data_IF_100108836285
#
_entry.id   IF_100108836285
#
_cell.length_a   1.000
_cell.length_b   1.000
_cell.length_c   1.000
_cell.angle_alpha   90.00
_cell.angle_beta   90.00
_cell.angle_gamma   90.00
#
_symmetry.space_group_name_H-M   'P 1'
#
loop_
_entity.id
_entity.type
_entity.pdbx_description
1 polymer ?
#
# COMPACT_ATOMS: atom_id res chain seq x y z
N UNK A 1 12.50 -24.74 0.89
CA UNK A 1 11.13 -24.19 0.92
C UNK A 1 10.60 -24.22 2.88
N UNK A 2 9.75 -22.82 3.10
CA UNK A 2 9.89 -22.58 4.18
C UNK A 2 8.69 -23.79 4.97
N UNK A 3 8.70 -24.83 6.00
CA UNK A 3 7.71 -25.61 6.39
C UNK A 3 6.79 -24.77 6.32
N UNK A 4 5.51 -25.79 6.16
CA UNK A 4 4.34 -24.78 5.95
C UNK A 4 3.19 -25.56 7.58
N UNK A 5 2.10 -24.60 7.61
CA UNK A 5 1.59 -25.93 9.15
C UNK A 5 -0.01 -25.18 8.59
N UNK A 6 -0.90 -25.90 8.50
CA UNK A 6 -2.32 -25.85 8.10
C UNK A 6 -2.64 -25.54 9.46
N UNK A 7 -4.07 -23.80 9.21
CA UNK A 7 -4.26 -23.31 9.81
C UNK A 7 -6.14 -23.24 9.69
N UNK A 8 -6.96 -23.86 10.35
CA UNK A 8 -8.28 -23.79 10.03
C UNK A 8 -8.94 -21.99 9.95
N UNK A 9 -8.73 -21.89 8.48
CA UNK A 9 -9.20 -20.68 8.79
C UNK A 9 -10.74 -20.24 7.73
N UNK A 10 -11.83 -19.64 8.78
CA UNK A 10 -12.65 -19.73 7.50
C UNK A 10 -12.86 -17.70 7.50
N UNK A 11 -13.30 -17.88 6.25
CA UNK A 11 -13.36 -16.68 5.74
C UNK A 11 -15.34 -16.17 5.59
N UNK A 12 -15.08 -14.66 5.64
CA UNK A 12 -16.69 -14.36 4.87
C UNK A 12 -16.97 -14.18 3.38
N UNK A 13 -18.07 -14.69 3.15
CA UNK A 13 -18.33 -14.78 1.74
C UNK A 13 -17.99 -13.97 0.65
N UNK A 14 -17.60 -12.11 1.19
CA UNK A 14 -17.29 -11.26 0.66
C UNK A 14 -15.75 -11.44 0.31
N UNK A 15 -15.27 -11.88 1.68
CA UNK A 15 -13.02 -12.24 1.68
C UNK A 15 -13.10 -13.40 0.56
N UNK A 16 -14.06 -14.52 0.69
CA UNK A 16 -13.95 -15.15 -0.67
C UNK A 16 -14.04 -15.23 -2.11
N UNK A 17 -14.98 -14.12 -2.28
CA UNK A 17 -15.04 -13.71 -3.47
C UNK A 17 -13.47 -12.50 -3.97
N UNK A 18 -13.39 -12.00 -3.32
CA UNK A 18 -12.10 -11.09 -3.43
C UNK A 18 -10.66 -12.06 -3.34
N UNK A 19 -10.82 -12.68 -2.40
CA UNK A 19 -9.31 -13.66 -2.43
C UNK A 19 -9.24 -14.41 -3.68
N UNK A 20 -10.82 -15.05 -4.51
CA UNK A 20 -11.00 -15.58 -5.75
C UNK A 20 -10.64 -14.55 -7.03
N UNK A 21 -10.97 -12.97 -6.61
CA UNK A 21 -10.53 -12.35 -7.73
C UNK A 21 -9.06 -11.94 -7.92
N UNK A 22 -8.74 -11.82 -6.64
CA UNK A 22 -7.28 -11.97 -6.87
C UNK A 22 -6.41 -13.00 -7.49
N UNK A 23 -6.25 -14.23 -6.97
CA UNK A 23 -6.39 -15.40 -7.86
C UNK A 23 -6.30 -15.44 -8.71
N UNK A 24 -7.39 -14.90 -9.50
CA UNK A 24 -7.32 -14.98 -11.26
C UNK A 24 -6.65 -13.74 -11.78
N UNK A 25 -6.34 -12.64 -10.90
CA UNK A 25 -6.16 -11.62 -11.64
C UNK A 25 -4.18 -11.79 -11.72
N UNK A 26 -3.88 -12.44 -10.74
CA UNK A 26 -2.53 -12.48 -10.05
C UNK A 26 -2.35 -14.22 -10.87
N UNK A 27 -2.95 -14.80 -11.54
CA UNK A 27 -2.47 -16.66 -12.05
C UNK A 27 -1.94 -17.27 -11.26
N UNK A 28 -2.67 -16.94 -9.36
CA UNK A 28 -1.56 -17.71 -8.59
C UNK A 28 -2.60 -18.14 -7.70
N UNK A 29 -2.43 -19.66 -6.68
CA UNK A 29 -3.89 -20.03 -5.95
C UNK A 29 -4.39 -19.43 -5.04
N UNK A 30 -5.60 -19.26 -4.86
CA UNK A 30 -6.19 -18.73 -3.54
C UNK A 30 -5.33 -18.99 -2.15
N UNK A 31 -4.52 -20.03 -1.87
CA UNK A 31 -3.87 -20.42 -0.57
C UNK A 31 -2.82 -19.21 -0.53
N UNK A 32 -2.06 -19.34 -1.86
CA UNK A 32 -0.83 -18.59 -1.66
C UNK A 32 -1.73 -16.70 -1.99
N UNK A 33 -2.50 -16.35 -2.68
CA UNK A 33 -3.37 -15.01 -1.95
C UNK A 33 -3.11 -14.59 -0.75
N UNK A 34 -3.71 -15.75 0.05
CA UNK A 34 -4.51 -15.34 1.75
C UNK A 34 -2.94 -15.86 2.32
N UNK A 35 -1.82 -16.47 2.10
CA UNK A 35 -0.58 -15.98 2.79
C UNK A 35 -0.05 -15.01 1.95
N UNK A 36 0.24 -14.13 1.25
CA UNK A 36 0.51 -13.10 0.78
C UNK A 36 -0.30 -12.33 1.84
N UNK A 37 -1.45 -11.91 1.54
CA UNK A 37 -2.35 -11.09 2.23
C UNK A 37 -2.11 -11.36 4.51
N UNK A 38 -2.38 -12.73 4.95
CA UNK A 38 -0.75 -12.43 6.14
C UNK A 38 0.01 -11.95 6.21
N UNK A 39 0.76 -12.53 5.14
CA UNK A 39 2.58 -11.77 5.37
C UNK A 39 2.62 -10.59 5.55
N UNK A 40 2.12 -9.74 4.75
CA UNK A 40 1.76 -8.55 4.93
C UNK A 40 0.69 -7.74 5.73
N UNK A 41 0.48 -8.54 6.34
CA UNK A 41 -0.83 -7.86 7.53
C UNK A 41 -0.18 -8.20 9.08
N UNK A 42 0.87 -9.55 9.25
CA UNK A 42 1.05 -9.56 10.24
C UNK A 42 2.50 -8.48 11.16
N UNK A 43 3.05 -8.03 10.21
CA UNK A 43 3.81 -7.29 10.74
C UNK A 43 3.49 -6.21 11.33
N UNK A 44 2.24 -5.29 10.83
CA UNK A 44 1.51 -4.65 11.41
C UNK A 44 0.68 -4.93 12.45
N UNK A 45 0.05 -5.96 12.59
CA UNK A 45 -0.67 -6.99 13.79
C UNK A 45 0.34 -6.77 14.95
N UNK A 46 1.85 -6.88 14.61
CA UNK A 46 2.66 -6.93 15.32
C UNK A 46 3.43 -6.16 16.24
N UNK A 47 3.51 -4.73 15.48
CA UNK A 47 3.45 -3.69 15.96
C UNK A 47 2.55 -2.69 16.35
N UNK A 48 1.59 -3.58 16.99
CA UNK A 48 -0.35 -3.02 17.56
C UNK A 48 -0.67 -2.12 16.45
N UNK A 49 -0.36 -1.73 15.81
CA UNK A 49 -1.06 -0.93 14.55
C UNK A 49 -2.15 -1.28 13.99
N UNK A 50 -2.92 -1.01 14.48
CA UNK A 50 -4.34 -1.40 13.32
C UNK A 50 -3.88 -0.43 11.62
N UNK A 51 -4.23 -0.93 10.70
CA UNK A 51 -3.86 -0.50 9.29
C UNK A 51 -5.17 0.38 9.17
N UNK A 52 -5.13 1.56 9.22
CA UNK A 52 -6.35 2.53 9.25
C UNK A 52 -6.15 2.88 7.91
N UNK A 53 -6.83 2.04 6.49
CA UNK A 53 -6.10 3.09 5.25
C UNK A 53 -6.63 4.62 5.21
N UNK A 54 -7.78 4.81 5.73
CA UNK A 54 -8.49 6.58 5.64
C UNK A 54 -6.98 7.18 6.56
N UNK A 55 -6.89 6.70 7.58
CA UNK A 55 -5.63 7.07 8.76
C UNK A 55 -4.21 7.54 7.97
N UNK A 56 -3.94 6.06 7.58
CA UNK A 56 -2.80 6.51 6.51
C UNK A 56 -2.83 7.39 5.43
N UNK A 57 -3.97 7.36 4.58
CA UNK A 57 -4.07 8.75 3.50
C UNK A 57 -3.93 9.99 4.26
N UNK A 58 -5.18 10.18 4.94
CA UNK A 58 -4.39 11.50 5.77
C UNK A 58 -3.18 12.09 6.15
N UNK A 59 -2.61 11.20 6.46
CA UNK A 59 -1.03 10.96 7.18
C UNK A 59 -0.33 11.69 6.46
N UNK A 60 -0.25 10.94 4.92
CA UNK A 60 0.19 10.97 3.59
C UNK A 60 0.20 12.51 2.86
N UNK A 61 -1.33 12.44 3.23
CA UNK A 61 -1.72 14.21 2.36
C UNK A 61 -1.40 15.48 3.72
N UNK A 62 -1.27 15.11 4.90
CA UNK A 62 -0.58 16.18 5.41
C UNK A 62 0.83 15.95 5.31
N UNK A 63 1.66 15.21 5.71
CA UNK A 63 3.21 15.04 5.18
C UNK A 63 3.64 15.97 3.77
N UNK A 64 2.82 15.68 2.77
CA UNK A 64 2.56 16.34 1.31
C UNK A 64 2.63 17.51 1.61
N UNK A 65 1.21 18.47 2.29
CA UNK A 65 1.28 19.91 2.32
C UNK A 65 2.02 20.44 3.40
N UNK A 66 2.60 19.93 4.36
CA UNK A 66 3.94 20.39 4.91
C UNK A 66 5.08 20.70 4.26
N UNK A 67 5.31 19.57 3.84
CA UNK A 67 6.80 19.93 2.57
C UNK A 67 6.61 20.86 1.66
N UNK A 68 5.06 20.52 0.79
CA UNK A 68 4.86 21.79 0.24
C UNK A 68 4.94 22.83 0.76
N UNK A 69 4.84 23.20 2.16
CA UNK A 69 4.66 24.16 2.54
C UNK A 69 6.27 25.26 3.28
N UNK A 70 6.93 24.13 3.58
CA UNK A 70 8.54 24.53 4.00
C UNK A 70 9.25 24.79 2.80
N UNK A 71 9.18 23.95 1.92
CA UNK A 71 9.99 24.10 0.26
C UNK A 71 9.42 25.62 -0.14
N UNK A 72 8.30 25.92 -0.09
CA UNK A 72 7.55 27.32 -0.48
C UNK A 72 8.28 28.55 0.45
N UNK A 73 8.13 27.92 1.42
CA UNK A 73 8.87 29.17 2.56
C UNK A 73 10.44 28.95 2.55
N UNK A 74 11.57 27.93 2.99
CA UNK A 74 12.48 27.89 2.76
C UNK A 74 13.64 27.90 1.35
N UNK A 75 13.03 27.76 0.59
CA UNK A 75 13.44 28.07 -1.39
C UNK A 75 12.43 27.89 -1.99
N UNK A 76 11.44 28.85 -2.29
CA UNK A 76 10.71 29.52 -2.94
C UNK A 76 11.00 29.24 -4.74
N UNK A 77 12.29 30.02 -4.86
CA UNK A 77 13.41 29.54 -6.37
C UNK A 77 13.13 28.16 -6.74
N UNK A 78 13.11 26.76 -5.37
CA UNK A 78 13.28 25.81 -5.72
C UNK A 78 12.04 24.87 -5.97
N UNK A 79 11.11 25.49 -5.57
CA UNK A 79 9.81 24.96 -5.00
C UNK A 79 8.95 24.14 -6.78
N UNK A 80 8.98 25.07 -7.65
CA UNK A 80 8.15 24.63 -8.95
C UNK A 80 9.14 23.29 -9.54
N UNK A 81 10.64 23.22 -9.48
CA UNK A 81 11.56 22.67 -10.19
C UNK A 81 11.50 21.31 -8.96
N UNK A 82 11.12 21.28 -7.83
CA UNK A 82 10.72 19.81 -7.21
C UNK A 82 9.44 19.68 -7.33
N UNK A 83 8.67 20.09 -7.48
CA UNK A 83 7.47 19.43 -7.76
C UNK A 83 7.44 18.71 -8.67
N UNK A 84 7.78 19.72 -10.30
CA UNK A 84 7.72 18.82 -11.13
C UNK A 84 8.76 17.75 -11.35
N UNK A 85 10.03 17.53 -10.60
CA UNK A 85 10.43 16.42 -10.72
C UNK A 85 9.83 15.34 -10.05
N UNK A 86 9.00 15.70 -8.58
CA UNK A 86 8.14 14.73 -8.27
C UNK A 86 7.39 14.30 -8.87
N UNK A 87 6.58 14.98 -9.58
CA UNK A 87 5.50 14.20 -10.86
C UNK A 87 5.98 13.46 -11.53
N UNK A 88 7.43 13.85 -12.59
CA UNK A 88 7.71 12.77 -13.18
C UNK A 88 8.17 11.47 -12.49
N UNK A 89 8.70 11.85 -11.38
CA UNK A 89 9.07 10.46 -10.56
C UNK A 89 7.59 10.02 -10.31
N UNK A 90 6.81 10.32 -9.82
CA UNK A 90 5.76 9.49 -9.58
C UNK A 90 4.83 8.73 -10.84
N UNK A 91 4.83 9.42 -12.27
CA UNK A 91 4.62 9.22 -13.21
C UNK A 91 5.67 7.95 -14.07
N UNK A 92 6.76 7.65 -13.56
CA UNK A 92 7.73 6.51 -13.99
C UNK A 92 8.08 5.81 -13.19
N UNK A 93 7.44 5.58 -11.71
CA UNK A 93 7.21 4.71 -10.98
C UNK A 93 6.00 4.23 -10.44
N UNK A 94 4.86 5.00 -10.41
CA UNK A 94 3.52 4.48 -10.08
C UNK A 94 2.50 4.47 -10.86
N UNK A 95 2.51 4.75 -11.99
CA UNK A 95 1.72 5.06 -13.24
C UNK A 95 0.87 3.85 -13.26
N UNK A 96 -0.24 3.46 -13.25
CA UNK A 96 -1.16 2.31 -13.25
C UNK A 96 -0.75 1.85 -14.93
N UNK A 97 -0.02 0.42 -14.55
CA UNK A 97 -0.07 -0.22 -15.69
C UNK A 97 -1.21 -0.47 -16.64
N UNK A 98 -2.04 -0.06 -17.35
CA UNK A 98 -2.64 -0.34 -18.11
C UNK A 98 -2.78 -1.43 -18.81
#
# INVERSE_FOLDING_TARGET
>A
MKRRVQRGLSVSPEQNQRIKALSERHQISEAAVVRQLIDAALPFAESGQAIDHARLVTLIEYASLALDTLVHRLSPADAEPLLERAIANARTYHAPQG
#
